data_IF_990392454372
#
_entry.id   IF_990392454372
#
_cell.length_a   1.000
_cell.length_b   1.000
_cell.length_c   1.000
_cell.angle_alpha   90.00
_cell.angle_beta   90.00
_cell.angle_gamma   90.00
#
_symmetry.space_group_name_H-M   'P 1'
#
loop_
_entity.id
_entity.type
_entity.pdbx_description
1 polymer ?
#
# COMPACT_ATOMS: atom_id res chain seq x y z
N UNK A 1 2.54 -12.92 -31.45
CA UNK A 1 1.73 -13.85 -32.64
C UNK A 1 0.43 -14.51 -31.97
N UNK A 2 0.29 -14.98 -30.52
CA UNK A 2 -0.64 -15.34 -30.29
C UNK A 2 -2.19 -14.89 -30.21
N UNK A 3 -2.07 -13.26 -30.25
CA UNK A 3 -2.94 -12.62 -30.18
C UNK A 3 -3.53 -12.43 -31.42
N UNK A 4 -2.84 -12.43 -32.83
CA UNK A 4 -3.19 -12.11 -34.38
C UNK A 4 -3.87 -13.75 -34.66
N UNK A 5 -4.32 -14.76 -33.81
CA UNK A 5 -4.55 -15.90 -34.03
C UNK A 5 -5.85 -16.37 -34.12
N UNK A 6 -7.00 -15.29 -33.32
CA UNK A 6 -7.91 -15.29 -32.90
C UNK A 6 -9.03 -14.91 -34.21
N UNK A 7 -9.73 -15.60 -34.17
CA UNK A 7 -10.40 -15.27 -35.23
C UNK A 7 -12.11 -14.75 -34.63
N UNK A 8 -13.07 -14.89 -35.05
CA UNK A 8 -14.36 -14.53 -34.77
C UNK A 8 -14.76 -14.48 -33.03
N UNK A 9 -14.25 -15.92 -32.59
CA UNK A 9 -14.36 -16.20 -31.11
C UNK A 9 -12.99 -15.50 -30.28
N UNK A 10 -12.51 -14.48 -30.43
CA UNK A 10 -11.56 -14.49 -29.46
C UNK A 10 -12.05 -13.99 -28.09
N UNK A 11 -10.98 -14.45 -27.61
CA UNK A 11 -11.02 -13.76 -26.05
C UNK A 11 -10.96 -12.67 -25.77
N UNK A 12 -12.10 -11.96 -25.11
CA UNK A 12 -12.10 -10.41 -24.39
C UNK A 12 -10.57 -10.36 -23.21
N UNK A 13 -9.63 -9.30 -23.92
CA UNK A 13 -7.78 -9.70 -23.29
C UNK A 13 -8.11 -8.63 -22.45
N UNK A 14 -8.24 -8.28 -21.34
CA UNK A 14 -7.71 -6.95 -20.29
C UNK A 14 -6.83 -6.91 -19.41
N UNK A 15 -5.36 -6.37 -19.67
CA UNK A 15 -4.42 -6.05 -19.21
C UNK A 15 -4.63 -4.76 -18.26
N UNK A 16 -3.79 -4.74 -16.58
CA UNK A 16 -3.73 -3.88 -15.50
C UNK A 16 -1.88 -4.00 -15.34
N UNK A 17 -1.98 -2.66 -15.22
CA UNK A 17 -0.76 -2.14 -14.39
C UNK A 17 -0.29 -0.95 -13.49
N UNK A 18 0.39 -1.09 -12.71
CA UNK A 18 0.78 -0.09 -11.61
C UNK A 18 1.80 0.51 -12.06
N UNK A 19 2.58 0.37 -13.01
CA UNK A 19 3.66 1.20 -13.86
C UNK A 19 3.09 1.86 -14.71
N UNK A 20 3.27 3.28 -15.03
CA UNK A 20 3.14 3.88 -16.14
C UNK A 20 4.47 3.29 -17.39
N UNK A 21 3.05 2.81 -18.32
CA UNK A 21 4.09 1.71 -19.78
C UNK A 21 4.29 2.72 -20.35
N UNK A 22 4.15 4.45 -21.03
CA UNK A 22 4.25 5.15 -21.51
C UNK A 22 5.81 4.99 -21.22
N UNK A 23 6.28 5.99 -19.91
CA UNK A 23 7.15 5.76 -19.49
C UNK A 23 8.45 4.43 -19.05
N UNK A 24 7.99 3.40 -19.76
CA UNK A 24 8.65 2.12 -19.50
C UNK A 24 8.83 1.49 -21.03
N UNK A 25 7.77 2.15 -22.09
CA UNK A 25 8.12 2.51 -23.53
C UNK A 25 9.31 3.25 -23.91
N UNK A 26 9.01 4.29 -23.58
CA UNK A 26 10.48 5.36 -23.59
C UNK A 26 11.76 5.13 -23.11
N UNK A 27 11.64 4.63 -21.99
CA UNK A 27 13.10 3.78 -21.45
C UNK A 27 13.70 2.14 -21.86
N UNK A 28 12.87 1.86 -23.42
CA UNK A 28 13.41 0.32 -23.65
C UNK A 28 12.58 -0.56 -22.89
N UNK A 29 12.07 -0.82 -21.92
CA UNK A 29 11.70 -1.75 -20.87
C UNK A 29 10.46 -2.27 -21.00
N UNK A 30 9.87 -1.40 -21.68
CA UNK A 30 8.26 -2.30 -22.39
C UNK A 30 8.43 -2.28 -24.09
N UNK A 31 7.78 -3.63 -24.82
CA UNK A 31 7.91 -3.82 -26.24
C UNK A 31 6.57 -3.33 -26.44
N UNK A 32 7.00 -2.00 -27.64
CA UNK A 32 6.06 -1.56 -28.40
C UNK A 32 5.06 -2.02 -29.09
N UNK A 33 5.26 -3.26 -29.75
CA UNK A 33 4.20 -4.09 -30.46
C UNK A 33 2.91 -4.66 -29.53
N UNK A 34 3.46 -4.73 -28.08
CA UNK A 34 2.85 -5.29 -26.89
C UNK A 34 1.72 -4.24 -26.04
N UNK A 35 2.37 -2.71 -26.36
CA UNK A 35 1.83 -1.54 -25.89
C UNK A 35 0.22 -1.55 -26.71
N UNK A 36 1.30 -1.10 -27.84
CA UNK A 36 -0.15 -0.89 -29.32
C UNK A 36 -1.49 -1.74 -29.02
N UNK A 37 -0.61 -3.22 -28.92
CA UNK A 37 -2.00 -4.25 -29.18
C UNK A 37 -2.97 -4.06 -27.89
N UNK A 38 -2.08 -3.86 -26.49
CA UNK A 38 -2.78 -4.05 -25.26
C UNK A 38 -3.91 -2.54 -25.45
N UNK A 39 -3.16 -1.18 -25.97
CA UNK A 39 -3.51 -0.35 -25.48
C UNK A 39 -4.86 0.20 -26.41
N UNK A 40 -5.77 -0.78 -26.85
CA UNK A 40 -7.02 -0.29 -27.54
C UNK A 40 -7.93 0.75 -26.28
N UNK A 41 -8.10 0.31 -25.64
CA UNK A 41 -8.83 1.73 -24.58
C UNK A 41 -7.89 1.49 -23.33
N UNK A 42 -7.67 2.94 -22.51
CA UNK A 42 -6.83 2.87 -21.75
C UNK A 42 -7.96 3.55 -20.13
N UNK A 43 -7.84 2.81 -19.16
CA UNK A 43 -8.45 3.61 -17.90
C UNK A 43 -7.54 3.60 -17.26
N UNK A 44 -7.74 4.95 -16.58
CA UNK A 44 -6.81 5.63 -15.62
C UNK A 44 -7.97 5.40 -14.03
N UNK A 45 -7.82 4.71 -13.25
CA UNK A 45 -7.93 4.25 -11.91
C UNK A 45 -7.54 5.15 -10.90
N UNK A 46 -8.17 6.41 -10.83
CA UNK A 46 -7.89 7.01 -9.35
C UNK A 46 -7.54 6.56 -7.72
N UNK A 47 -6.04 7.25 -7.84
CA UNK A 47 -6.35 6.47 -5.93
C UNK A 47 -7.00 7.11 -4.99
N UNK A 48 -7.24 6.48 -3.86
CA UNK A 48 -8.22 6.82 -3.11
C UNK A 48 -7.12 8.09 -2.39
N UNK A 49 -6.57 8.83 -2.07
CA UNK A 49 -6.48 10.14 -2.13
C UNK A 49 -7.02 11.20 -3.12
N UNK A 50 -7.04 10.90 -4.62
CA UNK A 50 -7.64 11.98 -5.40
C UNK A 50 -9.41 11.73 -5.43
N UNK A 51 -9.98 10.70 -4.72
CA UNK A 51 -11.13 10.62 -4.82
C UNK A 51 -11.60 10.62 -2.61
N UNK A 52 -11.33 11.71 -1.98
CA UNK A 52 -11.16 11.36 -0.61
C UNK A 52 -12.65 11.73 -0.36
N UNK A 53 -13.47 11.68 -1.27
CA UNK A 53 -14.94 12.06 -1.30
C UNK A 53 -15.62 10.69 -1.06
N UNK A 54 -15.02 9.43 -1.44
CA UNK A 54 -15.33 8.61 -1.74
C UNK A 54 -15.03 7.29 -0.24
N UNK A 55 -14.34 8.24 0.68
CA UNK A 55 -13.87 7.67 2.05
C UNK A 55 -15.10 7.24 3.09
N UNK A 56 -16.33 8.23 3.25
CA UNK A 56 -17.00 7.35 3.59
C UNK A 56 -17.96 6.89 3.40
N UNK A 57 -18.58 6.19 2.11
CA UNK A 57 -19.25 5.31 2.01
C UNK A 57 -18.09 3.92 1.55
N UNK A 58 -17.23 3.86 1.27
CA UNK A 58 -16.37 3.00 1.39
C UNK A 58 -16.18 2.53 2.70
N UNK A 59 -15.73 3.19 3.41
CA UNK A 59 -15.38 2.87 4.94
C UNK A 59 -17.09 2.03 5.74
N UNK A 60 -18.30 2.81 5.13
CA UNK A 60 -19.83 2.23 5.49
C UNK A 60 -19.83 0.75 4.27
N UNK A 61 -19.53 0.51 3.87
CA UNK A 61 -19.41 -0.59 3.15
C UNK A 61 -18.62 -1.61 3.59
N UNK A 62 -17.57 -1.25 4.29
CA UNK A 62 -16.20 -1.86 4.92
C UNK A 62 -17.06 -2.46 6.22
N UNK A 63 -17.63 -1.32 7.03
CA UNK A 63 -17.98 -1.90 8.31
C UNK A 63 -19.11 -3.00 7.98
N UNK A 64 -19.94 -2.51 7.03
CA UNK A 64 -21.97 -3.57 7.01
C UNK A 64 -20.97 -4.95 6.15
N UNK A 65 -19.55 -5.08 5.91
CA UNK A 65 -18.96 -6.54 5.53
C UNK A 65 -18.45 -7.14 6.69
N UNK A 66 -18.00 -6.42 7.87
CA UNK A 66 -17.20 -6.39 8.76
C UNK A 66 -18.10 -7.09 9.63
N UNK A 67 -19.27 -6.47 9.88
CA UNK A 67 -20.63 -7.09 10.70
C UNK A 67 -21.03 -8.48 10.12
N UNK A 68 -21.30 -8.45 8.75
CA UNK A 68 -21.42 -10.11 8.45
C UNK A 68 -20.62 -10.99 8.47
N UNK A 69 -19.11 -10.64 8.76
CA UNK A 69 -18.45 -11.24 9.23
C UNK A 69 -18.70 -11.65 10.77
N UNK A 70 -19.50 -11.26 11.38
CA UNK A 70 -19.89 -11.35 13.12
C UNK A 70 -18.79 -10.54 13.63
N UNK A 71 -18.28 -9.54 13.53
CA UNK A 71 -17.72 -8.38 14.09
C UNK A 71 -19.19 -7.44 14.14
N UNK A 72 -18.91 -6.16 15.70
CA UNK A 72 -19.36 -5.54 15.87
C UNK A 72 -19.96 -4.42 14.88
N UNK A 73 -21.24 -4.17 14.44
CA UNK A 73 -21.27 -3.10 14.14
C UNK A 73 -20.81 -1.47 14.20
N UNK A 74 -19.62 -0.84 13.73
CA UNK A 74 -19.41 0.33 14.91
C UNK A 74 -19.50 1.90 12.97
N UNK A 75 -19.53 2.40 13.41
CA UNK A 75 -19.42 3.77 12.98
C UNK A 75 -18.25 4.94 13.04
N UNK A 76 -17.74 5.91 12.45
CA UNK A 76 -17.30 6.56 12.87
C UNK A 76 -17.92 8.03 13.12
N UNK A 77 -17.22 8.61 13.96
CA UNK A 77 -17.32 9.75 14.98
C UNK A 77 -17.45 11.01 13.84
N UNK A 78 -18.08 12.31 13.69
CA UNK A 78 -17.35 12.90 12.85
C UNK A 78 -15.72 13.43 12.63
N UNK A 79 -15.18 13.75 13.79
CA UNK A 79 -13.82 13.80 13.79
C UNK A 79 -13.13 12.91 13.60
N UNK A 80 -13.50 11.41 13.98
CA UNK A 80 -12.51 10.27 13.40
C UNK A 80 -12.82 10.48 11.98
N UNK A 81 -13.90 10.30 11.37
CA UNK A 81 -14.03 10.69 9.89
C UNK A 81 -13.11 11.60 9.23
N UNK A 82 -12.71 12.62 9.78
CA UNK A 82 -12.21 13.94 9.23
C UNK A 82 -10.68 13.20 8.92
N UNK A 83 -10.00 13.06 10.49
CA UNK A 83 -8.78 12.34 10.02
C UNK A 83 -8.55 11.20 8.87
N UNK A 84 -9.39 10.23 9.03
CA UNK A 84 -10.13 9.08 8.11
C UNK A 84 -9.65 9.61 6.92
N UNK A 85 -10.71 10.91 6.54
CA UNK A 85 -10.36 11.39 5.21
C UNK A 85 -9.00 12.34 4.92
N UNK A 86 -8.40 12.88 5.78
CA UNK A 86 -7.42 13.61 5.72
C UNK A 86 -5.61 12.80 5.51
N UNK A 87 -5.93 11.37 5.81
CA UNK A 87 -4.92 10.31 5.77
C UNK A 87 -4.52 10.37 4.16
N UNK A 88 -2.79 10.10 3.50
CA UNK A 88 -2.81 10.06 2.38
C UNK A 88 -3.21 8.60 1.90
N UNK A 89 -3.07 7.38 2.41
CA UNK A 89 -3.52 5.97 2.07
C UNK A 89 -2.57 5.63 1.22
N UNK A 90 -1.39 5.59 1.70
CA UNK A 90 -0.81 4.80 0.06
C UNK A 90 -0.79 3.42 -0.37
N UNK A 91 -1.15 2.73 0.80
CA UNK A 91 -1.87 1.55 0.25
C UNK A 91 -3.50 1.55 -0.60
N UNK A 92 -3.75 2.72 -0.53
CA UNK A 92 -5.04 2.96 -1.40
C UNK A 92 -6.48 2.55 -0.28
N UNK A 93 -7.39 1.91 -1.47
CA UNK A 93 -8.58 1.43 -0.75
C UNK A 93 -8.59 -0.24 0.04
N UNK A 94 -7.49 -0.87 0.01
CA UNK A 94 -6.31 -1.95 0.61
C UNK A 94 -6.49 -1.67 2.05
N UNK A 95 -5.56 -0.53 2.31
CA UNK A 95 -5.16 -0.20 3.42
C UNK A 95 -6.39 0.42 4.30
N UNK A 96 -7.52 1.25 3.61
CA UNK A 96 -8.52 1.71 4.35
C UNK A 96 -9.17 0.25 4.61
N UNK A 97 -9.52 -0.88 3.75
CA UNK A 97 -10.34 -2.10 4.54
C UNK A 97 -9.67 -2.40 5.60
N UNK A 98 -8.24 -2.35 5.51
CA UNK A 98 -7.70 -3.21 6.51
C UNK A 98 -7.72 -2.48 7.69
N UNK A 99 -7.56 -0.81 8.12
CA UNK A 99 -7.60 0.05 9.09
C UNK A 99 -9.14 -0.46 9.33
N UNK A 100 -10.24 -0.59 8.99
CA UNK A 100 -11.60 -0.42 9.37
C UNK A 100 -11.68 -2.17 9.69
N UNK A 101 -10.88 -3.24 9.54
CA UNK A 101 -11.47 -4.30 9.79
C UNK A 101 -10.26 -4.22 11.03
N UNK A 102 -9.13 -3.69 11.65
CA UNK A 102 -8.35 -3.47 12.78
C UNK A 102 -9.32 -2.30 13.73
N UNK A 103 -10.14 -1.80 13.46
CA UNK A 103 -11.03 -0.97 14.30
C UNK A 103 -11.83 -1.80 15.02
N UNK A 104 -12.82 -2.42 13.82
CA UNK A 104 -13.76 -3.11 14.09
C UNK A 104 -13.75 -4.38 15.35
N UNK A 105 -11.74 -4.88 15.21
CA UNK A 105 -11.51 -5.37 15.84
C UNK A 105 -11.27 -4.99 17.75
N UNK A 106 -10.86 -4.34 17.22
CA UNK A 106 -9.62 -3.48 18.65
C UNK A 106 -10.73 -2.67 19.41
N UNK A 107 -11.57 -1.97 19.18
CA UNK A 107 -12.17 -1.03 20.00
C UNK A 107 -14.19 -1.70 20.70
N UNK A 108 -13.96 -1.37 21.75
CA UNK A 108 -15.34 -1.87 22.43
C UNK A 108 -16.54 -1.36 22.29
N UNK A 109 -16.64 0.19 22.21
CA UNK A 109 -17.56 1.33 21.55
C UNK A 109 -17.90 1.35 20.02
N UNK A 110 -19.48 1.44 20.25
CA UNK A 110 -19.97 1.44 18.91
C UNK A 110 -19.61 2.80 17.93
N UNK A 111 -18.95 3.94 18.89
CA UNK A 111 -18.57 5.17 17.96
C UNK A 111 -17.09 4.82 18.22
N UNK A 112 -16.10 5.27 16.85
CA UNK A 112 -14.62 5.34 16.75
C UNK A 112 -14.52 6.75 16.92
N UNK A 113 -14.06 7.33 17.38
CA UNK A 113 -13.37 8.14 17.98
C UNK A 113 -12.30 8.76 17.25
N UNK A 114 -11.77 9.91 16.91
CA UNK A 114 -10.43 10.46 16.47
C UNK A 114 -9.23 9.71 17.42
N UNK A 115 -9.26 9.63 18.99
CA UNK A 115 -7.84 8.72 19.22
C UNK A 115 -7.55 7.51 19.12
N UNK A 116 -8.57 6.42 18.76
CA UNK A 116 -8.78 5.69 18.50
C UNK A 116 -8.72 5.48 16.61
N UNK A 117 -8.90 6.49 16.03
CA UNK A 117 -8.07 6.22 14.72
C UNK A 117 -6.99 6.38 14.30
N UNK A 118 -5.91 7.66 15.04
CA UNK A 118 -4.84 8.09 15.11
C UNK A 118 -3.68 7.04 15.87
N UNK A 119 -4.54 6.24 16.75
CA UNK A 119 -4.03 4.80 17.23
C UNK A 119 -3.33 3.89 16.25
N UNK A 120 -4.38 3.49 15.65
CA UNK A 120 -4.35 2.53 14.48
C UNK A 120 -3.43 3.11 13.06
N UNK A 121 -3.91 4.51 12.96
CA UNK A 121 -2.91 4.84 11.97
C UNK A 121 -1.48 4.58 12.19
N UNK A 122 -1.44 5.41 13.46
CA UNK A 122 0.20 5.35 13.76
C UNK A 122 0.88 4.09 13.68
N UNK A 123 0.42 3.61 14.20
CA UNK A 123 1.16 2.02 14.07
C UNK A 123 1.20 1.05 12.74
N UNK A 124 0.55 1.63 12.30
CA UNK A 124 0.49 1.21 10.62
C UNK A 124 2.22 0.78 9.88
N UNK A 125 2.46 0.62 9.56
CA UNK A 125 3.83 0.22 8.67
C UNK A 125 4.10 1.59 7.50
N UNK A 126 4.55 2.22 7.49
CA UNK A 126 4.91 3.27 6.60
C UNK A 126 5.07 2.66 5.39
N UNK A 127 4.17 2.55 4.35
CA UNK A 127 4.30 1.57 3.12
C UNK A 127 4.93 2.73 2.24
N UNK A 128 5.92 2.67 2.23
CA UNK A 128 6.27 3.71 1.10
C UNK A 128 6.18 2.89 -0.01
N UNK A 129 5.65 3.94 -1.02
CA UNK A 129 5.38 4.05 -2.27
C UNK A 129 6.37 3.10 -3.01
N UNK A 130 6.08 1.67 -3.69
CA UNK A 130 7.18 1.51 -4.57
C UNK A 130 7.06 1.97 -5.82
N UNK A 131 7.45 3.70 -6.04
CA UNK A 131 7.98 4.21 -6.93
C UNK A 131 9.42 3.35 -7.34
N UNK A 132 9.00 2.83 -8.40
CA UNK A 132 10.43 2.01 -8.65
C UNK A 132 11.51 2.28 -9.28
N UNK A 133 12.94 2.76 -8.64
CA UNK A 133 14.26 3.51 -8.65
C UNK A 133 14.59 3.94 -7.74
N UNK A 134 15.30 3.08 -6.66
CA UNK A 134 16.28 3.41 -5.15
C UNK A 134 16.14 2.33 -4.49
N UNK A 135 15.90 1.05 -4.48
CA UNK A 135 16.15 0.23 -3.59
C UNK A 135 17.94 0.27 -2.36
N UNK A 136 18.81 0.62 -3.29
CA UNK A 136 19.89 0.30 -3.06
C UNK A 136 20.46 1.46 -2.03
N UNK A 137 20.10 2.55 -2.19
CA UNK A 137 20.61 4.04 -1.66
C UNK A 137 19.39 3.79 -0.14
N UNK A 138 18.28 3.62 -0.41
CA UNK A 138 17.18 3.09 0.72
C UNK A 138 17.65 1.74 2.08
N UNK A 139 18.39 1.19 1.62
CA UNK A 139 18.88 -0.10 2.27
C UNK A 139 20.03 0.39 2.70
N UNK A 140 21.07 0.87 1.96
CA UNK A 140 22.30 1.30 2.95
C UNK A 140 22.36 2.35 3.89
N UNK A 141 21.30 3.18 3.84
CA UNK A 141 20.69 4.62 4.63
C UNK A 141 20.21 3.82 6.06
N UNK A 142 19.35 2.69 5.45
CA UNK A 142 18.33 1.97 6.68
C UNK A 142 19.50 1.15 7.59
N UNK A 143 20.97 0.70 6.70
CA UNK A 143 21.72 -0.39 7.54
C UNK A 143 23.04 1.02 7.86
N UNK A 144 22.88 1.70 7.39
CA UNK A 144 23.92 2.57 8.39
C UNK A 144 23.19 3.25 9.38
N UNK A 145 21.54 3.81 9.69
CA UNK A 145 21.21 3.91 10.84
C UNK A 145 21.06 3.03 11.98
N UNK A 146 21.35 2.02 11.46
CA UNK A 146 21.10 0.67 12.31
C UNK A 146 22.67 0.37 13.00
N UNK A 147 23.72 0.74 12.14
CA UNK A 147 25.17 0.35 12.27
C UNK A 147 25.38 1.62 13.56
N UNK A 148 24.96 2.70 13.11
CA UNK A 148 25.46 3.65 14.10
C UNK A 148 25.01 3.77 15.30
N UNK A 149 23.17 3.40 15.71
CA UNK A 149 22.72 2.56 16.77
C UNK A 149 23.51 2.02 17.39
N UNK A 150 23.79 0.46 16.70
CA UNK A 150 24.73 -0.66 17.03
C UNK A 150 25.81 0.30 18.32
N UNK A 151 26.82 0.89 17.18
CA UNK A 151 28.47 1.58 17.61
C UNK A 151 27.79 2.12 18.74
N UNK A 152 26.75 3.04 18.72
CA UNK A 152 26.43 4.24 20.24
C UNK A 152 26.46 3.27 21.74
N UNK A 153 25.45 2.61 20.96
CA UNK A 153 25.23 1.77 21.99
C UNK A 153 26.34 0.89 22.78
N UNK A 154 27.33 0.10 21.86
CA UNK A 154 28.29 -0.91 22.55
C UNK A 154 29.83 0.22 22.79
N UNK A 155 29.62 1.72 22.83
CA UNK A 155 30.65 2.45 23.18
C UNK A 155 32.12 2.04 22.20
N UNK A 156 31.87 2.39 20.78
CA UNK A 156 32.95 2.04 19.87
C UNK A 156 33.60 1.15 19.99
N UNK A 157 33.65 -0.06 20.30
CA UNK A 157 34.46 -0.99 20.11
C UNK A 157 34.13 -2.00 19.30
N UNK A 158 34.53 -2.96 18.71
CA UNK A 158 34.64 -3.60 17.52
C UNK A 158 33.75 -4.74 17.66
N UNK A 159 32.79 -5.08 17.15
CA UNK A 159 31.94 -5.49 16.68
C UNK A 159 32.29 -7.02 17.33
N UNK A 160 31.78 -8.49 17.70
CA UNK A 160 32.12 -9.72 17.94
C UNK A 160 32.10 -10.41 16.30
N UNK A 161 32.78 -11.00 16.23
CA UNK A 161 32.80 -11.92 15.00
C UNK A 161 31.48 -12.49 14.75
N UNK A 162 30.74 -12.35 13.42
CA UNK A 162 29.42 -13.02 13.16
C UNK A 162 28.54 -11.88 13.22
N UNK A 163 28.52 -10.59 13.60
CA UNK A 163 27.46 -9.81 13.19
C UNK A 163 27.13 -9.47 11.79
N UNK A 164 27.65 -10.06 10.94
CA UNK A 164 27.13 -9.70 9.55
C UNK A 164 26.21 -10.95 9.09
N UNK A 165 26.28 -11.73 9.65
CA UNK A 165 25.50 -13.16 9.72
C UNK A 165 24.29 -12.76 10.63
N UNK A 166 24.07 -11.79 12.01
CA UNK A 166 23.02 -11.92 12.39
C UNK A 166 22.27 -10.47 11.63
N UNK A 167 23.06 -9.65 11.14
CA UNK A 167 22.10 -8.38 9.86
C UNK A 167 21.36 -9.25 9.13
N UNK A 168 22.06 -10.10 8.39
CA UNK A 168 21.67 -10.89 7.40
C UNK A 168 20.14 -11.90 7.80
N UNK A 169 20.18 -12.09 8.71
CA UNK A 169 18.78 -12.71 9.50
C UNK A 169 17.88 -11.83 9.65
N UNK A 170 17.88 -10.55 10.16
CA UNK A 170 17.03 -9.60 10.63
C UNK A 170 16.43 -8.66 9.11
N UNK A 171 16.82 -8.50 8.05
CA UNK A 171 16.50 -8.23 7.09
C UNK A 171 16.12 -9.46 6.21
#
# INVERSE_FOLDING_TARGET
>A
RMLDSFTDNAPRIMATSQADLALKLDQGMFRSDLYYRLGGVSLAVPSLRERVEDIPLLAGHFFARTERDGLPLRKFTPQGLELVRAYSWPGNVRQLENTIRRLSITGGEEEIGRAEVEVVLGNQPAIEPLTGGGNSEKLSASIEKHLRRYFDLHGGQLPPPGLYQRILREV
#
